data_IF_226508809655
#
_entry.id   IF_226508809655
#
_cell.length_a   1.000
_cell.length_b   1.000
_cell.length_c   1.000
_cell.angle_alpha   90.00
_cell.angle_beta   90.00
_cell.angle_gamma   90.00
#
_symmetry.space_group_name_H-M   'P 1'
#
loop_
_entity.id
_entity.type
_entity.pdbx_description
1 polymer ?
#
# COMPACT_ATOMS: atom_id res chain seq x y z
N UNK A 1 7.74 59.90 20.45
CA UNK A 1 6.93 60.13 21.69
C UNK A 1 5.83 59.67 21.46
N UNK A 2 4.79 59.81 20.35
CA UNK A 2 3.51 59.13 19.86
C UNK A 2 3.58 57.29 19.86
N UNK A 3 4.47 56.90 19.56
CA UNK A 3 4.32 55.33 19.39
C UNK A 3 4.81 54.87 21.11
N UNK A 4 5.37 55.45 21.43
CA UNK A 4 5.46 55.09 22.98
C UNK A 4 4.16 55.16 23.95
N UNK A 5 3.23 55.88 23.95
CA UNK A 5 2.24 56.70 23.94
C UNK A 5 1.11 55.42 23.76
N UNK A 6 1.08 55.10 22.36
CA UNK A 6 0.43 54.30 21.75
C UNK A 6 0.35 52.78 22.40
N UNK A 7 1.59 52.53 22.43
CA UNK A 7 2.05 51.06 22.92
C UNK A 7 1.28 50.97 24.00
N UNK A 8 1.83 51.38 25.15
CA UNK A 8 0.82 51.70 26.27
C UNK A 8 -0.38 52.05 26.31
N UNK A 9 -1.04 52.29 25.41
CA UNK A 9 -2.48 52.03 25.74
C UNK A 9 -2.80 50.95 25.07
N UNK A 10 -2.37 50.65 24.07
CA UNK A 10 -2.70 48.75 23.20
C UNK A 10 -2.45 48.07 24.70
N UNK A 11 -0.85 47.84 24.94
CA UNK A 11 -0.69 47.30 26.42
C UNK A 11 -1.91 47.25 27.30
N UNK A 12 -2.01 48.31 27.96
CA UNK A 12 -3.86 48.33 29.06
C UNK A 12 -4.66 47.95 28.32
N UNK A 13 -5.20 48.05 26.96
CA UNK A 13 -6.02 47.56 26.59
C UNK A 13 -6.25 46.34 26.20
N UNK A 14 -5.03 45.99 25.74
CA UNK A 14 -4.58 44.45 25.73
C UNK A 14 -4.75 43.60 27.77
N UNK A 15 -4.34 44.38 28.08
CA UNK A 15 -4.50 43.73 30.16
C UNK A 15 -6.15 43.33 30.71
N UNK A 16 -6.87 44.46 29.95
CA UNK A 16 -8.16 45.16 30.75
C UNK A 16 -9.09 43.87 29.92
N UNK A 17 -8.87 43.44 28.40
CA UNK A 17 -9.03 42.75 27.59
C UNK A 17 -8.99 41.65 28.21
N UNK A 18 -8.23 41.04 28.37
CA UNK A 18 -7.66 39.44 28.75
C UNK A 18 -8.24 39.13 30.36
N UNK A 19 -7.94 40.04 31.14
CA UNK A 19 -8.41 40.01 32.97
C UNK A 19 -9.92 39.79 32.59
N UNK A 20 -10.49 40.61 32.22
CA UNK A 20 -12.08 41.07 31.84
C UNK A 20 -12.82 39.50 31.47
N UNK A 21 -11.81 38.93 30.25
CA UNK A 21 -12.64 37.78 29.48
C UNK A 21 -12.35 36.64 30.19
N UNK A 22 -11.35 36.50 31.35
CA UNK A 22 -10.49 35.71 32.13
C UNK A 22 -12.21 35.22 33.09
N UNK A 23 -12.32 36.39 33.62
CA UNK A 23 -13.53 35.96 34.53
C UNK A 23 -15.03 35.58 33.61
N UNK A 24 -15.28 35.91 32.18
CA UNK A 24 -16.73 35.55 31.79
C UNK A 24 -16.42 33.92 30.83
N UNK A 25 -15.03 33.66 31.38
CA UNK A 25 -15.09 31.67 31.00
C UNK A 25 -13.70 32.14 29.73
N UNK A 26 -12.98 32.76 29.53
CA UNK A 26 -12.21 32.41 28.33
C UNK A 26 -10.85 31.80 28.88
N UNK A 27 -11.24 30.77 30.17
CA UNK A 27 -10.04 29.78 30.69
C UNK A 27 -9.87 29.02 29.10
N UNK A 28 -10.46 28.85 28.25
CA UNK A 28 -11.08 27.95 26.95
C UNK A 28 -9.89 28.44 25.94
N UNK A 29 -9.48 29.92 25.81
CA UNK A 29 -8.13 30.24 24.87
C UNK A 29 -7.28 30.31 25.49
N UNK A 30 -6.86 29.99 26.68
CA UNK A 30 -5.15 30.08 27.47
C UNK A 30 -5.14 28.28 27.63
N UNK A 31 -5.94 27.73 27.74
CA UNK A 31 -5.39 26.00 26.76
C UNK A 31 -5.90 26.30 25.76
N UNK A 32 -6.31 26.56 24.96
CA UNK A 32 -6.56 26.09 23.51
C UNK A 32 -5.46 27.14 22.69
N UNK A 33 -4.88 27.96 22.75
CA UNK A 33 -3.82 28.68 22.53
C UNK A 33 -2.62 27.94 22.31
N UNK A 34 -2.16 27.53 23.41
CA UNK A 34 -0.88 26.49 23.75
C UNK A 34 -1.07 24.96 22.83
N UNK A 35 -2.29 24.65 23.13
CA UNK A 35 -2.89 23.53 22.37
C UNK A 35 -2.66 23.50 21.07
N UNK A 36 -2.93 24.48 20.17
CA UNK A 36 -2.97 24.89 18.62
C UNK A 36 -1.32 24.74 18.31
N UNK A 37 -0.92 25.90 19.22
CA UNK A 37 0.54 26.33 18.75
C UNK A 37 1.73 24.73 19.11
N UNK A 38 0.96 23.78 19.86
CA UNK A 38 1.90 22.22 20.62
C UNK A 38 1.71 21.99 19.56
N UNK A 39 0.56 21.67 18.93
CA UNK A 39 0.31 20.94 17.48
C UNK A 39 0.87 21.18 16.33
N UNK A 40 1.01 22.44 15.97
CA UNK A 40 1.58 23.05 14.97
C UNK A 40 3.18 22.90 15.24
N UNK A 41 3.93 22.85 16.28
CA UNK A 41 4.68 22.90 16.16
C UNK A 41 5.45 21.10 16.12
N UNK A 42 4.75 20.41 16.65
CA UNK A 42 4.37 18.57 16.84
C UNK A 42 4.52 18.65 15.14
N UNK A 43 3.49 18.97 14.29
CA UNK A 43 3.51 18.91 12.64
C UNK A 43 4.75 19.31 12.48
N UNK A 44 5.26 20.37 12.74
CA UNK A 44 6.24 20.97 12.17
C UNK A 44 7.39 20.35 12.14
N UNK A 45 7.23 19.76 13.52
CA UNK A 45 8.71 19.18 13.97
C UNK A 45 9.08 17.74 12.78
N UNK A 46 7.64 16.70 13.17
CA UNK A 46 7.37 15.72 12.36
C UNK A 46 7.58 16.01 10.77
N UNK A 47 7.32 16.63 10.09
CA UNK A 47 7.50 17.23 8.49
C UNK A 47 9.01 17.69 8.33
N UNK A 48 9.75 18.07 9.35
CA UNK A 48 11.21 18.28 9.41
C UNK A 48 11.69 16.95 9.38
N UNK A 49 11.53 15.95 9.92
CA UNK A 49 11.86 14.66 10.05
C UNK A 49 12.01 13.73 8.89
N UNK A 50 10.54 13.91 8.92
CA UNK A 50 10.14 12.88 7.18
C UNK A 50 10.88 13.97 6.14
N UNK A 51 11.30 15.33 5.75
CA UNK A 51 12.17 15.84 5.01
C UNK A 51 13.67 15.40 4.88
N UNK A 52 13.96 15.27 6.00
CA UNK A 52 15.51 15.00 6.30
C UNK A 52 15.51 13.17 6.00
N UNK A 53 14.38 12.06 6.33
CA UNK A 53 14.53 10.87 5.85
C UNK A 53 14.32 10.41 4.53
N UNK A 54 13.72 11.61 3.66
CA UNK A 54 13.52 11.74 2.32
C UNK A 54 14.03 12.44 1.04
N UNK A 55 15.68 13.14 2.30
CA UNK A 55 16.49 13.94 1.25
C UNK A 55 17.52 12.60 0.21
N UNK A 56 18.33 13.27 -0.68
CA UNK A 56 19.08 12.04 -1.46
C UNK A 56 20.51 12.51 -0.65
N UNK A 57 20.68 13.03 0.82
CA UNK A 57 21.62 13.35 1.58
C UNK A 57 22.24 11.56 1.87
N UNK A 58 23.39 11.39 1.18
CA UNK A 58 23.85 10.03 1.56
C UNK A 58 23.80 8.72 0.41
N UNK A 59 22.94 9.05 -0.29
CA UNK A 59 22.80 8.04 -1.48
C UNK A 59 23.76 8.60 -2.44
N UNK A 60 24.22 7.74 -3.09
CA UNK A 60 25.34 7.85 -4.43
C UNK A 60 24.79 8.38 -5.46
N UNK A 61 25.47 8.97 -6.44
CA UNK A 61 25.48 9.54 -7.40
C UNK A 61 24.88 8.98 -8.57
N UNK A 62 25.10 7.66 -8.71
CA UNK A 62 24.52 6.57 -9.52
C UNK A 62 23.87 6.04 -9.15
N UNK A 63 22.12 6.10 -8.96
CA UNK A 63 21.06 5.09 -8.56
C UNK A 63 21.05 4.31 -9.77
N UNK A 64 21.30 3.22 -9.83
CA UNK A 64 21.15 1.87 -10.42
C UNK A 64 19.60 1.76 -10.85
N UNK A 65 19.32 1.23 -12.23
CA UNK A 65 17.68 0.28 -12.29
C UNK A 65 18.13 -0.89 -11.44
N UNK A 66 16.83 -1.30 -10.38
CA UNK A 66 16.41 -2.37 -10.27
C UNK A 66 16.65 -3.28 -11.81
N UNK A 67 17.42 -4.70 -11.21
CA UNK A 67 17.21 -5.52 -12.36
C UNK A 67 15.85 -6.08 -12.82
N UNK A 68 15.74 -6.51 -13.77
CA UNK A 68 14.42 -7.18 -14.47
C UNK A 68 13.71 -8.01 -13.10
N UNK A 69 12.47 -7.60 -12.50
CA UNK A 69 12.02 -8.16 -11.30
C UNK A 69 11.71 -9.81 -11.49
N UNK A 70 11.43 -10.49 -11.06
CA UNK A 70 10.54 -11.89 -10.67
C UNK A 70 9.26 -11.71 -10.66
N UNK A 71 7.88 -11.77 -11.40
CA UNK A 71 6.57 -11.87 -11.41
C UNK A 71 5.82 -12.62 -10.81
N UNK A 72 5.13 -12.31 -9.72
CA UNK A 72 4.06 -13.48 -9.48
C UNK A 72 2.46 -12.57 -9.52
N UNK A 73 1.54 -13.57 -10.48
CA UNK A 73 0.29 -13.21 -10.54
C UNK A 73 -0.35 -14.05 -10.01
N UNK A 74 -1.48 -13.90 -8.87
CA UNK A 74 -2.32 -15.01 -7.92
C UNK A 74 -3.32 -14.68 -8.84
N UNK A 75 -3.97 -16.04 -9.30
CA UNK A 75 -5.06 -15.95 -10.20
C UNK A 75 -5.84 -17.09 -9.50
N UNK A 76 -7.14 -16.65 -9.76
CA UNK A 76 -8.17 -17.52 -9.34
C UNK A 76 -9.07 -18.87 -10.42
N UNK A 77 -8.62 -19.00 -11.47
CA UNK A 77 -8.70 -18.84 -12.21
C UNK A 77 -8.29 -19.20 -14.14
N UNK A 78 -8.80 -19.42 -15.08
CA UNK A 78 -7.97 -19.05 -16.23
C UNK A 78 -9.56 -18.05 -16.78
N UNK A 79 -9.79 -16.83 -16.92
CA UNK A 79 -10.46 -16.36 -17.47
C UNK A 79 -10.32 -14.55 -18.38
N UNK A 80 -11.28 -14.56 -18.76
CA UNK A 80 -10.88 -13.02 -19.10
C UNK A 80 -10.21 -11.69 -17.90
N UNK A 81 -10.39 -11.98 -17.15
CA UNK A 81 -10.04 -10.96 -16.31
C UNK A 81 -8.90 -11.01 -15.48
N UNK A 82 -7.90 -12.10 -15.97
CA UNK A 82 -6.74 -11.91 -15.51
C UNK A 82 -5.94 -11.71 -17.07
N UNK A 83 -6.48 -11.50 -18.30
CA UNK A 83 -5.79 -11.25 -19.51
C UNK A 83 -5.00 -10.29 -19.31
N UNK A 84 -5.31 -8.99 -19.02
CA UNK A 84 -4.64 -7.53 -18.90
C UNK A 84 -3.69 -7.81 -17.64
N UNK A 85 -4.39 -8.85 -16.75
CA UNK A 85 -2.74 -8.63 -15.92
C UNK A 85 -1.34 -9.93 -16.12
N UNK A 86 -1.75 -10.91 -17.12
CA UNK A 86 -1.12 -11.44 -16.89
C UNK A 86 0.08 -11.08 -18.17
N UNK A 87 -0.81 -10.11 -19.31
CA UNK A 87 0.34 -9.59 -20.27
C UNK A 87 0.84 -8.63 -19.88
N UNK A 88 0.26 -8.25 -18.96
CA UNK A 88 0.90 -6.45 -18.54
C UNK A 88 2.53 -7.40 -17.77
N UNK A 89 2.31 -8.61 -16.74
CA UNK A 89 3.25 -9.18 -16.05
C UNK A 89 4.55 -9.76 -16.83
N UNK A 90 4.00 -10.45 -18.24
CA UNK A 90 4.86 -10.38 -19.49
C UNK A 90 5.86 -9.62 -20.03
N UNK A 91 5.18 -8.35 -19.93
CA UNK A 91 5.69 -6.77 -20.51
C UNK A 91 6.84 -6.18 -20.02
N UNK A 92 6.80 -6.85 -18.43
CA UNK A 92 7.81 -6.15 -17.84
C UNK A 92 9.61 -6.99 -17.20
N UNK A 93 8.80 -8.40 -16.93
CA UNK A 93 9.55 -9.97 -17.25
C UNK A 93 9.32 -10.78 -17.79
N UNK A 94 10.03 -11.82 -18.33
CA UNK A 94 10.70 -12.77 -18.55
C UNK A 94 10.18 -13.77 -17.72
N UNK A 95 10.71 -13.73 -16.59
CA UNK A 95 10.03 -14.61 -15.52
C UNK A 95 8.91 -14.50 -14.58
N UNK A 96 7.81 -14.87 -15.09
CA UNK A 96 6.50 -14.59 -14.53
C UNK A 96 6.02 -15.79 -14.30
N UNK A 97 5.27 -15.92 -12.92
CA UNK A 97 4.75 -17.27 -12.17
C UNK A 97 3.38 -16.72 -12.04
N UNK A 98 2.59 -17.66 -12.81
CA UNK A 98 0.87 -17.31 -12.19
C UNK A 98 0.98 -18.26 -10.57
N UNK A 99 -0.07 -18.07 -9.83
CA UNK A 99 0.21 -18.92 -8.88
C UNK A 99 -1.46 -19.02 -8.53
N UNK A 100 -1.76 -19.96 -8.67
CA UNK A 100 -3.55 -20.62 -7.93
C UNK A 100 -3.13 -21.77 -6.70
N UNK A 101 -3.94 -20.72 -6.11
CA UNK A 101 -4.07 -21.58 -4.23
C UNK A 101 -5.77 -22.61 -4.44
N UNK A 102 -5.22 -23.46 -4.37
CA UNK A 102 -5.97 -24.97 -4.78
C UNK A 102 -6.89 -25.23 -3.65
N UNK A 103 -8.35 -24.52 -3.77
CA UNK A 103 -9.01 -24.90 -2.33
C UNK A 103 -10.04 -26.49 -2.56
N UNK A 104 -9.78 -27.15 -3.78
CA UNK A 104 -10.41 -28.55 -3.92
C UNK A 104 -9.02 -29.31 -4.74
N UNK A 105 -8.68 -30.31 -4.46
CA UNK A 105 -8.40 -31.10 -4.81
C UNK A 105 -8.27 -31.51 -6.80
N UNK A 106 -7.72 -31.12 -7.24
CA UNK A 106 -7.62 -31.68 -9.02
C UNK A 106 -8.06 -30.47 -10.16
N UNK A 107 -8.75 -29.66 -9.00
CA UNK A 107 -9.13 -28.69 -10.09
C UNK A 107 -7.80 -27.73 -10.50
N UNK A 108 -6.80 -28.05 -9.87
CA UNK A 108 -5.49 -27.21 -10.28
C UNK A 108 -4.96 -27.47 -11.51
N UNK A 109 -5.53 -28.96 -12.12
CA UNK A 109 -4.85 -29.25 -13.28
C UNK A 109 -5.86 -28.96 -14.52
N UNK A 110 -6.24 -28.89 -14.49
CA UNK A 110 -7.46 -27.94 -15.33
C UNK A 110 -7.40 -26.59 -15.61
N UNK A 111 -6.89 -26.11 -14.24
CA UNK A 111 -6.24 -24.35 -14.54
C UNK A 111 -4.50 -24.68 -15.04
N UNK A 112 -4.20 -25.43 -14.92
CA UNK A 112 -2.79 -26.08 -15.68
C UNK A 112 -2.91 -25.88 -17.56
N UNK A 113 -4.33 -26.73 -17.30
CA UNK A 113 -3.98 -27.31 -19.08
C UNK A 113 -4.43 -26.09 -19.44
N UNK A 114 -5.92 -24.87 -19.03
CA UNK A 114 -6.12 -23.87 -19.81
C UNK A 114 -5.16 -22.73 -19.94
N UNK A 115 -4.04 -22.72 -18.77
CA UNK A 115 -3.14 -21.82 -18.39
C UNK A 115 -1.80 -21.63 -19.61
N UNK A 116 -1.64 -23.00 -19.79
CA UNK A 116 -1.28 -23.92 -21.17
C UNK A 116 -1.24 -23.53 -22.36
N UNK A 117 -2.88 -23.44 -22.56
CA UNK A 117 -3.17 -23.58 -24.03
C UNK A 117 -3.85 -21.53 -24.24
N UNK A 118 -3.41 -21.17 -23.08
CA UNK A 118 -3.54 -19.61 -23.82
C UNK A 118 -2.06 -18.38 -23.13
N UNK A 119 -1.33 -19.01 -22.64
CA UNK A 119 0.01 -18.47 -22.10
C UNK A 119 0.90 -19.67 -21.83
N UNK A 120 1.62 -20.71 -22.81
CA UNK A 120 2.61 -21.59 -22.90
C UNK A 120 3.63 -21.06 -21.81
N UNK A 121 3.98 -19.77 -22.12
CA UNK A 121 5.65 -19.64 -21.38
C UNK A 121 5.20 -18.74 -20.33
N UNK A 122 3.76 -19.00 -19.27
CA UNK A 122 3.68 -18.60 -18.40
C UNK A 122 3.98 -19.73 -17.47
N UNK A 123 4.97 -19.72 -16.29
CA UNK A 123 5.07 -20.72 -15.68
C UNK A 123 3.73 -21.19 -14.27
N UNK A 124 2.88 -21.92 -14.24
CA UNK A 124 1.64 -22.41 -13.22
C UNK A 124 2.46 -22.76 -11.92
N UNK A 125 2.26 -22.56 -10.54
CA UNK A 125 2.23 -22.99 -9.17
C UNK A 125 1.22 -23.09 -8.86
N UNK A 126 0.76 -24.12 -8.97
CA UNK A 126 -0.45 -24.71 -7.72
C UNK A 126 -0.43 -24.96 -6.49
N UNK A 127 -0.61 -24.06 -5.13
CA UNK A 127 -0.25 -24.41 -4.06
C UNK A 127 -1.62 -24.66 -3.42
N UNK A 128 -1.74 -26.36 -2.88
CA UNK A 128 -2.37 -26.51 -1.75
C UNK A 128 -3.02 -25.57 -1.03
N UNK A 129 -4.48 -25.69 -0.63
CA UNK A 129 -4.85 -24.98 1.05
C UNK A 129 -5.70 -25.70 1.21
N UNK A 130 -5.58 -26.62 2.32
CA UNK A 130 -5.92 -27.52 3.07
C UNK A 130 -7.04 -26.82 3.77
N UNK A 131 -6.89 -25.66 4.40
CA UNK A 131 -8.01 -25.05 5.25
C UNK A 131 -8.53 -24.15 4.18
N UNK A 132 -9.05 -24.43 3.24
CA UNK A 132 -9.96 -23.80 2.16
C UNK A 132 -9.71 -21.76 2.30
N UNK A 133 -8.04 -21.16 2.70
CA UNK A 133 -7.39 -20.27 2.86
C UNK A 133 -7.00 -19.83 1.60
N UNK A 134 -6.50 -18.67 1.14
CA UNK A 134 -6.10 -18.09 -0.26
C UNK A 134 -5.20 -17.29 0.48
N UNK A 135 -5.07 -16.58 1.65
CA UNK A 135 -4.21 -15.22 1.77
C UNK A 135 -2.85 -16.11 2.04
N UNK A 136 -2.99 -17.29 3.10
CA UNK A 136 -2.22 -17.62 3.75
C UNK A 136 -1.36 -18.74 3.10
N UNK A 137 -1.94 -19.60 2.32
CA UNK A 137 -0.59 -20.29 1.70
C UNK A 137 -0.14 -19.56 0.37
N UNK A 138 -0.48 -18.38 -0.45
CA UNK A 138 -0.02 -17.58 -1.36
C UNK A 138 0.73 -16.62 -0.55
N UNK A 139 0.80 -16.41 0.65
CA UNK A 139 2.23 -15.35 1.56
C UNK A 139 3.39 -16.32 1.92
N UNK A 140 2.58 -17.20 2.11
CA UNK A 140 4.02 -18.58 2.36
C UNK A 140 4.46 -18.92 1.32
N UNK A 141 3.76 -19.42 -0.44
CA UNK A 141 4.71 -19.18 -1.05
C UNK A 141 5.71 -17.97 -1.89
N UNK A 142 4.91 -16.60 -1.50
CA UNK A 142 5.66 -15.87 -1.65
C UNK A 142 7.45 -15.62 -1.26
N UNK A 143 6.91 -15.90 0.74
CA UNK A 143 8.08 -15.68 1.50
C UNK A 143 9.15 -16.97 1.09
N UNK A 144 8.98 -18.36 0.49
CA UNK A 144 9.50 -19.36 0.06
C UNK A 144 10.21 -19.12 -0.88
N UNK A 145 9.70 -18.23 -2.16
CA UNK A 145 9.67 -17.74 -3.49
C UNK A 145 11.18 -16.68 -3.14
N UNK A 146 11.14 -15.88 -2.49
CA UNK A 146 12.17 -14.52 -1.72
C UNK A 146 13.56 -15.26 -0.96
N UNK A 147 13.10 -16.64 -0.13
CA UNK A 147 13.98 -16.75 0.63
C UNK A 147 14.73 -17.53 -0.33
N UNK A 148 14.35 -18.35 -1.12
CA UNK A 148 15.22 -19.47 -2.07
C UNK A 148 16.25 -19.01 -3.27
N UNK A 149 15.64 -17.51 -3.53
CA UNK A 149 16.36 -16.91 -4.53
C UNK A 149 17.48 -15.88 -3.97
N UNK A 150 16.81 -15.39 -2.69
CA UNK A 150 17.52 -14.23 -2.16
C UNK A 150 18.76 -13.26 -2.90
N UNK A 151 18.29 -13.16 -4.22
CA UNK A 151 19.20 -12.61 -5.09
C UNK A 151 19.25 -11.00 -5.33
N UNK A 152 18.39 -10.62 -4.12
CA UNK A 152 18.06 -9.26 -3.92
C UNK A 152 17.44 -8.24 -5.30
N UNK A 153 16.85 -9.27 -6.09
CA UNK A 153 15.93 -8.71 -7.02
C UNK A 153 14.52 -8.53 -6.41
N UNK A 154 13.87 -7.58 -6.77
CA UNK A 154 12.65 -6.79 -6.38
C UNK A 154 11.85 -7.95 -6.80
N UNK A 155 11.04 -8.54 -6.10
CA UNK A 155 9.67 -9.55 -6.60
C UNK A 155 8.71 -8.58 -6.82
N UNK A 156 7.84 -8.74 -7.68
CA UNK A 156 6.84 -7.86 -7.92
C UNK A 156 5.62 -8.84 -7.83
N UNK A 157 4.29 -8.36 -7.32
CA UNK A 157 3.13 -8.86 -7.23
C UNK A 157 1.84 -7.98 -8.26
N UNK A 158 1.43 -8.80 -9.24
CA UNK A 158 0.46 -8.05 -10.38
C UNK A 158 -0.58 -8.77 -9.87
N UNK A 159 -1.54 -7.83 -9.31
CA UNK A 159 -3.07 -8.56 -8.86
C UNK A 159 -4.22 -8.23 -9.65
N UNK A 160 -4.92 -8.83 -10.34
CA UNK A 160 -5.87 -8.37 -11.05
C UNK A 160 -6.87 -8.09 -10.10
N UNK A 161 -7.52 -7.40 -10.53
CA UNK A 161 -8.50 -6.29 -9.62
C UNK A 161 -9.84 -6.17 -10.17
N UNK A 162 -11.37 -6.96 -9.84
CA UNK A 162 -12.31 -6.67 -10.70
C UNK A 162 -13.11 -5.91 -9.83
N UNK A 163 -13.14 -4.71 -10.92
CA UNK A 163 -14.26 -3.59 -11.03
C UNK A 163 -15.55 -3.76 -10.82
N UNK A 164 -16.61 -3.73 -10.45
CA UNK A 164 -17.80 -4.12 -10.57
C UNK A 164 -18.06 -2.64 -11.26
N UNK A 165 -19.49 -2.50 -12.33
CA UNK A 165 -19.77 -1.99 -12.34
C UNK A 165 -20.58 -0.86 -11.57
N UNK A 166 -21.40 -1.83 -10.44
CA UNK A 166 -22.04 -0.35 -9.35
C UNK A 166 -21.28 -0.44 -8.03
N UNK A 167 -20.78 0.22 -7.50
CA UNK A 167 -19.57 0.94 -6.21
C UNK A 167 -20.43 -0.16 -5.16
N UNK A 168 -21.90 -0.35 -4.88
CA UNK A 168 -22.86 -1.30 -3.81
C UNK A 168 -22.09 -2.81 -4.00
N UNK A 169 -22.18 -3.22 -5.54
CA UNK A 169 -21.38 -4.50 -5.72
C UNK A 169 -19.85 -4.79 -5.45
N UNK A 170 -19.40 -3.99 -5.03
CA UNK A 170 -17.66 -3.65 -4.65
C UNK A 170 -17.53 -4.31 -2.88
N UNK A 171 -18.47 -4.39 -2.00
CA UNK A 171 -18.97 -4.67 -0.46
C UNK A 171 -18.75 -6.26 -0.83
N UNK A 172 -19.63 -6.70 -1.93
CA UNK A 172 -19.39 -8.21 -1.94
C UNK A 172 -18.87 -8.75 -2.34
N UNK A 173 -17.60 -8.77 -3.79
CA UNK A 173 -17.10 -9.14 -4.59
C UNK A 173 -15.79 -8.86 -4.99
N UNK A 174 -14.86 -7.92 -4.43
CA UNK A 174 -13.83 -7.70 -4.41
C UNK A 174 -13.12 -7.57 -2.63
N UNK A 175 -13.27 -8.61 -2.04
CA UNK A 175 -12.90 -8.54 -1.07
C UNK A 175 -11.00 -9.34 -0.73
N UNK A 176 -10.75 -10.21 -1.76
CA UNK A 176 -9.78 -11.07 -1.70
C UNK A 176 -8.45 -9.83 -1.63
N UNK A 177 -8.70 -9.52 -2.91
CA UNK A 177 -7.07 -8.18 -3.77
C UNK A 177 -6.69 -7.48 -2.39
N UNK A 178 -7.93 -6.91 -1.48
CA UNK A 178 -7.20 -6.25 -0.43
C UNK A 178 -7.01 -6.40 0.45
N UNK A 179 -7.86 -7.61 1.09
CA UNK A 179 -7.01 -8.53 1.93
C UNK A 179 -5.90 -8.81 1.86
N UNK A 180 -5.43 -9.37 0.80
CA UNK A 180 -3.45 -9.59 0.09
C UNK A 180 -3.17 -8.50 0.50
N UNK A 181 -3.23 -7.44 -0.06
CA UNK A 181 -2.54 -6.24 0.13
C UNK A 181 -2.58 -5.49 1.55
N UNK A 182 -3.43 -5.49 2.66
CA UNK A 182 -3.43 -5.48 3.87
C UNK A 182 -2.53 -6.44 3.83
N UNK A 183 -2.64 -7.51 4.26
CA UNK A 183 -1.97 -9.12 4.87
C UNK A 183 0.12 -8.55 4.14
N UNK A 184 -0.06 -8.35 2.93
CA UNK A 184 1.23 -7.98 2.81
C UNK A 184 1.70 -6.82 3.33
N UNK A 185 1.71 -5.89 3.63
CA UNK A 185 1.76 -4.55 4.02
C UNK A 185 1.91 -4.29 5.42
N UNK A 186 1.06 -5.28 6.29
CA UNK A 186 1.75 -5.90 7.67
C UNK A 186 2.63 -6.63 7.62
N UNK A 187 2.82 -7.52 6.59
CA UNK A 187 3.87 -8.64 6.95
C UNK A 187 5.23 -8.07 6.48
N UNK A 188 4.88 -6.82 5.68
CA UNK A 188 6.22 -5.92 5.20
C UNK A 188 7.05 -5.77 6.37
N UNK A 189 5.94 -5.23 7.18
CA UNK A 189 6.53 -4.57 8.68
C UNK A 189 7.67 -5.69 9.69
N UNK A 190 7.27 -6.55 9.39
CA UNK A 190 8.02 -7.97 10.22
C UNK A 190 8.53 -8.86 9.94
N UNK A 191 8.80 -8.97 8.46
CA UNK A 191 9.27 -10.40 7.92
C UNK A 191 10.37 -10.47 6.52
N UNK A 192 10.68 -8.89 6.25
CA UNK A 192 12.06 -8.59 5.77
C UNK A 192 11.93 -8.22 3.93
N UNK A 193 10.97 -8.57 3.21
CA UNK A 193 11.44 -8.69 1.94
C UNK A 193 10.16 -7.74 1.46
N UNK A 194 10.60 -6.64 0.96
CA UNK A 194 9.87 -5.28 0.22
C UNK A 194 9.54 -5.97 -1.38
N UNK A 195 7.93 -5.81 -1.49
CA UNK A 195 7.55 -6.45 -2.69
C UNK A 195 6.69 -5.34 -3.64
N UNK A 196 6.97 -4.96 -4.88
CA UNK A 196 6.01 -4.29 -5.58
C UNK A 196 4.58 -4.72 -5.64
N UNK A 197 3.70 -3.96 -5.16
CA UNK A 197 2.38 -4.27 -6.03
C UNK A 197 1.91 -3.53 -7.24
N UNK A 198 1.51 -4.46 -7.78
CA UNK A 198 1.06 -3.62 -9.32
C UNK A 198 -0.66 -3.92 -9.49
N UNK A 199 -1.36 -2.65 -9.18
CA UNK A 199 -3.11 -3.27 -9.41
C UNK A 199 -3.65 -2.85 -11.09
N UNK A 200 -3.90 -4.41 -11.49
CA UNK A 200 -4.56 -4.75 -12.58
C UNK A 200 -6.57 -4.27 -12.69
N UNK A 201 -6.73 -3.20 -12.86
CA UNK A 201 -7.94 -3.34 -12.95
C UNK A 201 -8.78 -3.94 -14.18
N UNK A 202 -9.71 -4.57 -13.87
CA UNK A 202 -10.72 -5.34 -14.75
C UNK A 202 -12.36 -4.96 -14.75
N UNK A 203 -12.77 -4.13 -15.78
CA UNK A 203 -13.96 -3.57 -15.68
C UNK A 203 -14.91 -4.31 -15.59
N UNK A 204 -16.22 -4.63 -15.50
CA UNK A 204 -17.65 -5.95 -15.48
C UNK A 204 -18.38 -4.43 -16.31
N UNK A 205 -18.90 -5.31 -17.21
CA UNK A 205 -19.65 -4.64 -18.22
C UNK A 205 -20.54 -4.99 -17.72
N UNK A 206 -21.67 -4.91 -17.02
CA UNK A 206 -22.79 -4.99 -16.30
C UNK A 206 -22.78 -5.30 -14.78
#
# INVERSE_FOLDING_TARGET
MINGIGALVTLATVLIIGVSKFLEGAWITILLIPLIVITFLRIRAHYKEVASQLSMDGLPPSLKPVPIPRVVVPISGVHRGIVDAINFARSISDNVTAVYVELEPGVGESVRQKLAEWWPDVNLTVVPSPYRSVIGPLLEFLDETDRLHNDGQLAALVLPEFIPAKWWQSLLHNQTAWLIKAALLYRRRFSGFPRVIIDIPYHLRH
#
